data_IF_499949517486
#
_entry.id   IF_499949517486
#
_cell.length_a   1.000
_cell.length_b   1.000
_cell.length_c   1.000
_cell.angle_alpha   90.00
_cell.angle_beta   90.00
_cell.angle_gamma   90.00
#
_symmetry.space_group_name_H-M   'P 1'
#
loop_
_entity.id
_entity.type
_entity.pdbx_description
1 polymer ?
#
# COMPACT_ATOMS: atom_id res chain seq x y z
N UNK A 1 34.42 13.05 -22.68
CA UNK A 1 33.96 12.39 -21.40
C UNK A 1 32.76 13.31 -20.31
N UNK A 2 31.95 13.38 -20.58
CA UNK A 2 30.23 13.85 -19.70
C UNK A 2 29.09 13.31 -19.47
N UNK A 3 29.31 11.76 -20.22
CA UNK A 3 28.23 10.75 -19.98
C UNK A 3 28.20 10.30 -19.17
N UNK A 4 28.76 9.77 -18.00
CA UNK A 4 28.83 8.88 -16.93
C UNK A 4 28.33 9.27 -15.95
N UNK A 5 27.99 10.17 -15.13
CA UNK A 5 27.15 10.85 -13.72
C UNK A 5 25.50 11.10 -14.41
N UNK A 6 24.72 10.26 -15.49
CA UNK A 6 23.53 10.35 -15.23
C UNK A 6 22.62 9.13 -15.24
N UNK A 7 23.63 8.18 -14.51
CA UNK A 7 22.89 6.35 -14.95
C UNK A 7 23.17 6.14 -13.38
N UNK A 8 23.70 7.02 -12.46
CA UNK A 8 23.55 6.16 -11.15
C UNK A 8 22.52 6.94 -10.46
N UNK A 9 21.73 7.67 -10.60
CA UNK A 9 20.28 8.16 -10.26
C UNK A 9 19.54 7.39 -10.71
N UNK A 10 19.56 6.31 -11.56
CA UNK A 10 18.57 5.49 -12.32
C UNK A 10 18.41 4.18 -11.32
N UNK A 11 19.28 3.98 -10.25
CA UNK A 11 19.48 2.77 -9.90
C UNK A 11 19.04 2.67 -8.30
N UNK A 12 18.98 3.77 -7.71
CA UNK A 12 18.35 3.96 -6.57
C UNK A 12 16.55 4.41 -6.20
N UNK A 13 16.22 4.70 -7.98
CA UNK A 13 14.62 4.55 -7.97
C UNK A 13 13.86 3.17 -7.93
N UNK A 14 14.99 2.57 -8.56
CA UNK A 14 14.31 0.94 -8.48
C UNK A 14 13.85 0.01 -7.38
N UNK A 15 14.77 -0.23 -6.38
CA UNK A 15 14.78 -1.11 -5.18
C UNK A 15 12.97 -0.20 -4.63
N UNK A 16 12.81 1.18 -4.44
CA UNK A 16 11.76 1.81 -4.36
C UNK A 16 10.34 1.53 -4.79
N UNK A 17 10.58 1.35 -6.38
CA UNK A 17 9.43 1.10 -6.96
C UNK A 17 8.88 -0.52 -6.27
N UNK A 18 9.87 -1.19 -6.44
CA UNK A 18 9.33 -2.90 -6.46
C UNK A 18 8.70 -2.93 -4.97
N UNK A 19 9.60 -2.43 -3.79
CA UNK A 19 8.70 -2.45 -2.54
C UNK A 19 7.80 -1.71 -2.29
N UNK A 20 7.18 -0.76 -2.78
CA UNK A 20 5.83 -0.14 -3.15
C UNK A 20 5.04 -1.07 -3.81
N UNK A 21 5.51 -1.44 -4.72
CA UNK A 21 4.38 -2.47 -5.73
C UNK A 21 4.04 -3.23 -4.70
N UNK A 22 4.87 -4.21 -3.92
CA UNK A 22 4.56 -5.32 -3.48
C UNK A 22 3.70 -4.85 -2.21
N UNK A 23 3.65 -3.64 -1.68
CA UNK A 23 3.17 -2.72 -0.19
C UNK A 23 1.55 -2.36 -0.58
N UNK A 24 1.22 -2.43 -2.31
CA UNK A 24 0.22 -1.76 -3.12
C UNK A 24 -0.67 -2.90 -3.40
N UNK A 25 0.49 -3.86 -3.51
CA UNK A 25 -0.56 -5.05 -3.93
C UNK A 25 -0.90 -6.12 -2.73
N UNK A 26 -0.18 -6.32 -1.46
CA UNK A 26 -0.89 -6.26 -0.67
C UNK A 26 -2.04 -5.47 0.07
N UNK A 27 -2.32 -4.74 0.00
CA UNK A 27 -3.26 -3.74 0.43
C UNK A 27 -4.28 -3.98 -0.30
N UNK A 28 -4.78 -4.10 -1.49
CA UNK A 28 -5.18 -4.72 -2.84
C UNK A 28 -6.00 -5.88 -2.13
N UNK A 29 -4.79 -6.86 -2.39
CA UNK A 29 -6.12 -7.62 -1.89
C UNK A 29 -6.24 -7.96 -0.28
N UNK A 30 -5.99 -7.14 0.11
CA UNK A 30 -6.58 -7.13 1.38
C UNK A 30 -7.56 -6.21 2.04
N UNK A 31 -7.72 -5.00 0.62
CA UNK A 31 -9.30 -4.33 0.80
C UNK A 31 -9.78 -6.16 0.30
N UNK A 32 -9.79 -6.37 -1.44
CA UNK A 32 -10.75 -7.30 -1.93
C UNK A 32 -11.24 -8.75 -0.74
N UNK A 33 -10.56 -8.76 -0.27
CA UNK A 33 -10.71 -9.66 1.27
C UNK A 33 -11.75 -9.27 1.92
N UNK A 34 -11.87 -7.98 1.73
CA UNK A 34 -13.09 -7.16 3.18
C UNK A 34 -14.21 -6.75 1.97
N UNK A 35 -14.59 -7.42 0.85
CA UNK A 35 -15.24 -6.81 -0.04
C UNK A 35 -15.32 -5.77 -0.53
N UNK A 36 -13.38 -4.97 -0.83
CA UNK A 36 -14.21 -3.89 -1.52
C UNK A 36 -14.13 -4.02 -3.11
N UNK A 37 -15.06 -3.33 -3.86
CA UNK A 37 -15.27 -3.50 -5.46
C UNK A 37 -13.58 -2.64 -5.94
N UNK A 38 -13.41 -3.04 -7.47
CA UNK A 38 -11.98 -2.54 -8.06
C UNK A 38 -12.31 -1.24 -8.66
N UNK A 39 -13.79 -0.78 -8.37
CA UNK A 39 -13.85 0.83 -7.95
C UNK A 39 -13.65 1.54 -6.53
N UNK A 40 -14.33 1.01 -5.75
CA UNK A 40 -13.48 1.19 -3.96
C UNK A 40 -11.77 1.19 -4.42
N UNK A 41 -10.67 0.34 -5.18
CA UNK A 41 -9.59 0.08 -4.87
C UNK A 41 -8.82 1.48 -5.60
N UNK A 42 -9.84 1.76 -7.07
CA UNK A 42 -8.89 2.34 -7.55
C UNK A 42 -8.96 4.15 -7.16
N UNK A 43 -9.87 4.33 -6.02
CA UNK A 43 -9.43 5.34 -5.02
C UNK A 43 -8.50 5.65 -4.08
N UNK A 44 -8.07 3.98 -3.48
CA UNK A 44 -7.01 4.30 -3.36
C UNK A 44 -5.91 5.14 -3.01
N UNK A 45 -5.56 5.82 -2.20
CA UNK A 45 -3.67 5.88 -2.70
C UNK A 45 -2.70 5.18 -1.53
N UNK A 46 -1.17 5.64 -2.11
CA UNK A 46 -0.47 5.60 -1.64
C UNK A 46 -0.20 5.27 0.14
N UNK A 47 -1.18 6.49 0.20
CA UNK A 47 -0.09 6.60 1.59
C UNK A 47 -1.87 5.51 2.60
N UNK A 48 -2.62 5.39 1.92
CA UNK A 48 -3.81 4.45 2.32
C UNK A 48 -3.58 2.62 2.47
N UNK A 49 -2.72 2.40 1.37
CA UNK A 49 -1.50 1.49 1.09
C UNK A 49 -0.90 1.10 2.33
N UNK A 50 0.40 2.13 2.76
CA UNK A 50 0.85 1.95 3.18
C UNK A 50 0.20 2.23 4.93
N UNK A 51 -0.98 2.75 5.04
CA UNK A 51 -1.89 2.71 6.38
C UNK A 51 -2.06 0.77 6.73
N UNK A 52 -3.03 0.41 5.54
CA UNK A 52 -3.31 -0.96 5.52
C UNK A 52 -2.41 -1.73 6.08
N UNK A 53 -1.24 -1.74 4.84
CA UNK A 53 0.20 -2.58 5.00
C UNK A 53 1.01 -2.44 6.68
N UNK A 54 1.04 -1.09 7.24
CA UNK A 54 1.59 -1.60 8.34
C UNK A 54 0.58 -1.56 9.31
N UNK A 55 -1.01 -1.44 9.34
CA UNK A 55 -1.83 -2.15 9.97
C UNK A 55 -1.51 -3.71 10.52
N UNK A 56 -1.27 -4.31 8.85
CA UNK A 56 -1.40 -5.88 9.27
C UNK A 56 0.46 -6.50 9.64
N UNK A 57 0.82 -5.32 9.66
CA UNK A 57 2.57 -5.58 10.13
C UNK A 57 2.93 -5.32 11.93
N UNK A 58 1.60 -4.52 12.30
CA UNK A 58 1.93 -4.27 13.62
C UNK A 58 1.92 -5.17 14.52
N UNK A 59 2.97 -5.52 15.23
CA UNK A 59 3.31 -6.82 16.07
C UNK A 59 2.78 -6.58 17.54
N UNK A 60 2.71 -5.45 17.84
CA UNK A 60 1.23 -5.23 19.44
C UNK A 60 0.36 -4.63 19.32
N UNK A 61 -0.62 -4.70 18.01
CA UNK A 61 -1.80 -4.71 17.89
C UNK A 61 -2.79 -5.74 17.45
N UNK A 62 -3.75 -6.45 18.34
CA UNK A 62 -4.60 -7.92 18.53
C UNK A 62 -4.56 -8.16 16.46
N UNK A 63 -4.70 -9.22 16.69
CA UNK A 63 -5.88 -9.63 15.09
C UNK A 63 -6.76 -8.92 14.95
N UNK A 64 -7.67 -8.88 15.83
CA UNK A 64 -9.15 -8.23 16.00
C UNK A 64 -9.30 -7.13 15.36
N UNK A 65 -8.33 -6.06 16.15
CA UNK A 65 -7.90 -4.68 16.39
C UNK A 65 -7.40 -4.62 14.78
N UNK A 66 -6.63 -5.32 14.09
CA UNK A 66 -5.89 -4.88 13.23
C UNK A 66 -6.85 -5.02 12.03
N UNK A 67 -8.05 -5.85 12.18
CA UNK A 67 -9.14 -6.64 10.72
C UNK A 67 -10.13 -5.08 11.01
N UNK A 68 -10.51 -4.76 12.35
CA UNK A 68 -11.35 -3.32 12.48
C UNK A 68 -10.89 -2.19 11.73
N UNK A 69 -9.32 -2.04 12.13
CA UNK A 69 -9.05 -0.72 11.55
C UNK A 69 -8.71 -0.67 10.28
N UNK A 70 -8.70 -1.91 9.60
CA UNK A 70 -8.74 -2.00 8.45
C UNK A 70 -10.20 -1.87 7.36
N UNK A 71 -10.91 -2.45 7.69
CA UNK A 71 -12.02 -2.51 7.57
C UNK A 71 -12.59 -1.29 7.29
N UNK A 72 -12.72 -0.15 8.87
CA UNK A 72 -12.92 1.11 8.70
C UNK A 72 -11.91 1.86 7.71
N UNK A 73 -10.66 1.88 7.64
CA UNK A 73 -9.87 2.01 6.40
C UNK A 73 -10.95 2.16 5.21
N UNK A 74 -11.09 0.76 4.94
CA UNK A 74 -11.68 0.28 3.46
C UNK A 74 -12.89 1.08 3.04
N UNK A 75 -13.85 1.04 3.89
CA UNK A 75 -14.98 2.11 4.01
C UNK A 75 -14.63 3.36 3.79
N UNK A 76 -13.83 3.98 4.77
CA UNK A 76 -13.46 5.50 3.98
C UNK A 76 -12.87 5.47 2.70
N UNK A 77 -11.68 4.71 1.88
CA UNK A 77 -11.24 4.66 1.02
C UNK A 77 -12.69 4.94 -0.37
N UNK A 78 -13.92 3.39 0.20
CA UNK A 78 -14.84 3.39 -1.01
C UNK A 78 -15.90 4.62 -0.78
N UNK A 79 -15.96 5.75 -0.03
CA UNK A 79 -16.89 6.09 0.18
C UNK A 79 -16.38 7.63 -0.19
N UNK A 80 -14.88 7.88 -0.54
CA UNK A 80 -14.35 8.72 -1.51
C UNK A 80 -15.09 9.20 -2.77
#
# INVERSE_FOLDING_TARGET
>A
MKKIILFLAALTVATGANALSNMEKTAIDTMRRNGASDACIAKMTRGDATFIYSTMNDGDTSPGNKNRRIKDKTNQICAR
#
